data_IF_130618451536
#
_entry.id   IF_130618451536
#
_cell.length_a   1.000
_cell.length_b   1.000
_cell.length_c   1.000
_cell.angle_alpha   90.00
_cell.angle_beta   90.00
_cell.angle_gamma   90.00
#
_symmetry.space_group_name_H-M   'P 1'
#
loop_
_entity.id
_entity.type
_entity.pdbx_description
1 polymer ?
#
# COMPACT_ATOMS: atom_id res chain seq x y z
N UNK A 1 -4.37 -15.29 25.17
CA UNK A 1 -4.90 -14.15 24.47
C UNK A 1 -4.82 -13.84 23.20
N UNK A 2 -5.42 -14.27 22.09
CA UNK A 2 -4.67 -14.19 20.57
C UNK A 2 -5.53 -12.92 20.29
N UNK A 3 -4.25 -12.07 19.75
CA UNK A 3 -4.58 -10.24 19.29
C UNK A 3 -5.23 -10.76 17.99
N UNK A 4 -6.52 -10.39 17.40
CA UNK A 4 -6.93 -10.39 16.60
C UNK A 4 -6.64 -8.67 15.25
N UNK A 5 -5.92 -8.53 14.67
CA UNK A 5 -5.16 -7.66 13.82
C UNK A 5 -6.56 -7.35 12.52
N UNK A 6 -6.92 -6.39 12.92
CA UNK A 6 -8.01 -5.92 11.78
C UNK A 6 -7.74 -4.83 11.04
N UNK A 7 -6.70 -4.27 11.25
CA UNK A 7 -6.06 -3.31 10.06
C UNK A 7 -4.67 -2.90 10.75
N UNK A 8 -3.80 -2.43 9.70
CA UNK A 8 -2.47 -2.34 9.38
C UNK A 8 -1.87 -0.81 9.11
N UNK A 9 -1.65 0.01 9.63
CA UNK A 9 -1.11 1.05 9.33
C UNK A 9 0.33 1.57 8.92
N UNK A 10 0.79 1.26 7.87
CA UNK A 10 1.94 1.42 6.79
C UNK A 10 2.44 2.70 6.34
N UNK A 11 2.94 3.58 7.85
CA UNK A 11 3.94 4.52 7.22
C UNK A 11 4.74 4.65 6.42
N UNK A 12 4.93 6.04 5.66
CA UNK A 12 6.21 5.81 4.38
C UNK A 12 6.27 4.89 3.41
N UNK A 13 5.40 4.70 2.75
CA UNK A 13 4.74 4.16 1.46
C UNK A 13 5.56 4.84 0.59
N UNK A 14 6.41 4.61 -0.37
CA UNK A 14 7.21 5.17 -1.70
C UNK A 14 6.03 4.90 -2.95
N UNK A 15 6.02 5.79 -3.18
CA UNK A 15 5.25 6.19 -4.30
C UNK A 15 6.00 6.07 -5.60
N UNK A 16 5.99 5.48 -6.10
CA UNK A 16 6.52 5.54 -7.95
C UNK A 16 5.78 5.13 -8.91
N UNK A 17 5.81 6.54 -10.04
CA UNK A 17 5.27 6.54 -11.12
C UNK A 17 5.94 5.86 -12.47
N UNK A 18 5.44 4.86 -12.94
CA UNK A 18 6.29 4.18 -14.49
C UNK A 18 4.87 4.49 -15.14
N UNK A 19 5.36 4.18 -16.78
CA UNK A 19 5.13 5.26 -17.95
C UNK A 19 3.35 4.46 -18.12
N UNK A 20 2.88 3.43 -17.41
CA UNK A 20 1.67 2.79 -17.15
C UNK A 20 0.67 2.73 -16.10
N UNK A 21 1.81 2.46 -15.27
CA UNK A 21 1.20 2.26 -13.53
C UNK A 21 1.98 3.23 -12.64
N UNK A 22 1.37 2.98 -11.70
CA UNK A 22 1.66 4.19 -10.47
C UNK A 22 2.20 2.72 -9.58
N UNK A 23 2.78 2.85 -8.57
CA UNK A 23 3.03 1.52 -7.25
C UNK A 23 3.30 2.33 -6.14
N UNK A 24 2.91 2.03 -4.96
CA UNK A 24 3.26 2.09 -3.50
C UNK A 24 4.73 0.72 -3.08
N UNK A 25 5.16 0.92 -2.58
CA UNK A 25 6.40 0.45 -2.16
C UNK A 25 6.01 0.14 -1.17
N UNK A 26 6.11 -0.64 -0.03
CA UNK A 26 6.07 -0.80 1.27
C UNK A 26 6.99 -1.18 2.00
N UNK A 27 7.35 -0.77 2.98
CA UNK A 27 8.84 -1.02 3.48
C UNK A 27 8.82 -2.35 4.29
N UNK A 28 9.94 -2.75 4.27
CA UNK A 28 10.17 -4.48 4.16
C UNK A 28 9.27 -4.86 5.66
N UNK A 29 9.68 -4.12 6.69
CA UNK A 29 9.08 -4.61 8.25
C UNK A 29 7.44 -4.70 8.25
N UNK A 30 6.60 -4.57 6.95
CA UNK A 30 5.34 -4.44 7.27
C UNK A 30 5.39 -5.80 6.11
N UNK A 31 6.24 -6.26 5.06
CA UNK A 31 6.24 -7.24 4.37
C UNK A 31 5.85 -8.54 4.83
N UNK A 32 5.96 -9.02 6.18
CA UNK A 32 6.00 -10.11 7.10
C UNK A 32 4.59 -10.14 7.49
N UNK A 33 3.82 -9.35 7.87
CA UNK A 33 3.01 -9.17 8.53
C UNK A 33 1.45 -8.74 7.04
N UNK A 34 2.05 -8.48 6.04
CA UNK A 34 0.75 -8.84 4.82
C UNK A 34 0.83 -9.70 4.07
N UNK A 35 -0.43 -10.75 4.20
CA UNK A 35 -0.21 -11.98 3.01
C UNK A 35 0.41 -11.82 1.34
N UNK A 36 0.90 -12.25 1.00
CA UNK A 36 1.04 -12.06 -0.21
C UNK A 36 0.23 -12.58 -0.94
N UNK A 37 -0.58 -11.84 -2.48
CA UNK A 37 -1.45 -12.67 -3.04
C UNK A 37 -3.05 -12.51 -2.30
N UNK A 38 -3.13 -11.69 -1.18
CA UNK A 38 -4.71 -12.27 -0.05
C UNK A 38 -4.75 -10.47 -0.40
N UNK A 39 -6.41 -10.34 -1.11
CA UNK A 39 -6.91 -8.93 -1.01
C UNK A 39 -7.14 -8.59 -0.29
N UNK A 40 -6.77 -6.94 -0.21
CA UNK A 40 -7.30 -6.31 1.14
C UNK A 40 -8.12 -4.96 0.98
N UNK A 41 -8.91 -4.66 1.68
CA UNK A 41 -9.17 -3.31 1.23
C UNK A 41 -8.23 -2.18 1.62
N UNK A 42 -8.13 -1.43 0.86
CA UNK A 42 -6.36 -0.46 1.23
C UNK A 42 -7.23 1.06 1.31
N UNK A 43 -6.84 1.75 2.03
CA UNK A 43 -6.67 3.29 1.98
C UNK A 43 -5.32 4.12 1.49
N UNK A 44 -5.38 5.40 1.16
CA UNK A 44 -4.63 6.23 1.25
C UNK A 44 -4.46 7.24 2.06
N UNK A 45 -3.72 7.85 2.84
CA UNK A 45 -3.39 9.01 3.82
C UNK A 45 -2.26 9.81 3.45
N UNK A 46 -3.10 10.53 2.69
CA UNK A 46 -2.09 11.86 2.22
C UNK A 46 -2.70 13.12 2.83
N UNK A 47 -1.10 13.68 3.50
CA UNK A 47 -1.75 15.15 4.60
C UNK A 47 -2.75 14.38 5.74
N UNK A 48 -3.85 15.37 5.80
CA UNK A 48 -4.52 14.70 6.70
C UNK A 48 -6.24 13.74 5.98
N UNK A 49 -6.28 13.90 4.26
CA UNK A 49 -7.21 13.35 3.85
C UNK A 49 -6.78 11.82 3.43
N UNK A 50 -7.54 10.87 4.09
CA UNK A 50 -8.35 9.58 3.85
C UNK A 50 -8.99 9.20 2.36
N UNK A 51 -8.60 8.76 1.56
CA UNK A 51 -8.51 8.22 -0.17
C UNK A 51 -8.50 6.68 0.32
N UNK A 52 -9.85 6.10 -0.80
CA UNK A 52 -10.09 4.94 -0.68
C UNK A 52 -9.22 4.30 -1.82
N UNK A 53 -8.77 3.77 -1.66
CA UNK A 53 -7.57 2.87 -2.94
C UNK A 53 -8.32 1.72 -3.41
N UNK A 54 -8.96 1.10 -3.05
CA UNK A 54 -10.13 0.15 -3.11
C UNK A 54 -9.42 -1.54 -2.35
N UNK A 55 -9.91 -2.76 -3.40
CA UNK A 55 -9.53 -3.94 -3.16
C UNK A 55 -8.19 -4.15 -3.81
N UNK A 56 -7.47 -4.52 -3.31
CA UNK A 56 -6.09 -4.39 -3.92
C UNK A 56 -5.11 -5.65 -3.32
N UNK A 57 -4.42 -5.96 -4.55
CA UNK A 57 -3.56 -7.75 -3.81
C UNK A 57 -2.02 -6.65 -3.67
N UNK A 58 -1.61 -7.33 -2.68
CA UNK A 58 0.12 -6.83 -3.03
C UNK A 58 1.04 -8.32 -3.17
N UNK A 59 2.14 -7.67 -4.05
CA UNK A 59 2.80 -8.44 -4.64
C UNK A 59 4.42 -8.18 -4.19
N UNK A 60 5.53 -9.54 -4.41
CA UNK A 60 6.77 -9.29 -4.08
C UNK A 60 7.66 -8.38 -5.45
N UNK A 61 8.10 -7.49 -5.79
CA UNK A 61 8.99 -7.43 -6.78
C UNK A 61 10.07 -7.10 -7.22
N UNK A 62 10.77 -7.59 -5.96
CA UNK A 62 12.26 -7.62 -5.95
C UNK A 62 13.01 -8.55 -4.84
N UNK A 63 14.58 -9.16 -4.96
CA UNK A 63 15.39 -9.51 -4.22
C UNK A 63 15.05 -9.72 -2.62
N UNK A 64 15.21 -8.42 -2.76
CA UNK A 64 15.07 -7.82 -1.11
C UNK A 64 13.72 -8.06 -0.26
N UNK A 65 12.57 -8.67 -0.92
CA UNK A 65 11.23 -8.85 -0.64
C UNK A 65 10.13 -7.58 -0.48
N UNK A 66 10.31 -6.76 -1.08
CA UNK A 66 9.38 -5.12 -0.88
C UNK A 66 8.24 -5.85 -1.86
N UNK A 67 6.73 -5.68 -1.29
CA UNK A 67 6.20 -5.60 -1.41
C UNK A 67 5.71 -3.94 -2.16
N UNK A 68 4.93 -4.56 -3.13
CA UNK A 68 4.56 -3.38 -4.06
C UNK A 68 2.76 -3.72 -4.10
N UNK A 69 1.92 -2.35 -3.96
CA UNK A 69 0.51 -2.46 -4.19
C UNK A 69 0.09 -1.59 -5.51
N UNK A 70 -0.29 -1.85 -6.49
CA UNK A 70 -0.53 -0.99 -7.73
C UNK A 70 -1.65 0.32 -7.26
N UNK A 71 -1.55 1.56 -7.48
CA UNK A 71 -1.88 2.58 -7.19
C UNK A 71 -3.13 2.96 -8.02
N UNK A 72 -4.08 3.60 -8.02
CA UNK A 72 -4.94 4.06 -9.15
C UNK A 72 -4.65 5.40 -9.67
N UNK A 73 -4.00 5.13 -10.89
CA UNK A 73 -3.54 5.76 -11.73
C UNK A 73 -4.36 7.28 -12.27
N UNK A 74 -5.37 7.27 -12.64
CA UNK A 74 -6.40 8.12 -12.64
C UNK A 74 -7.33 9.04 -11.12
N UNK A 75 -6.54 8.37 -10.18
CA UNK A 75 -7.12 8.89 -8.86
C UNK A 75 -6.58 10.33 -8.04
N UNK A 76 -5.43 10.32 -8.27
CA UNK A 76 -4.83 11.58 -7.70
C UNK A 76 -3.72 12.25 -8.95
N UNK A 77 -3.04 13.38 -9.24
CA UNK A 77 -1.86 13.12 -9.68
C UNK A 77 -0.38 12.92 -8.91
N UNK A 78 -0.49 11.45 -9.30
CA UNK A 78 0.65 10.85 -8.40
C UNK A 78 2.37 11.41 -8.51
N UNK A 79 2.36 11.93 -9.64
CA UNK A 79 3.57 12.92 -9.87
C UNK A 79 4.02 14.05 -8.53
N UNK A 80 3.10 14.10 -8.06
CA UNK A 80 3.31 15.31 -7.04
C UNK A 80 3.51 14.64 -5.36
N UNK A 81 3.07 13.21 -5.55
CA UNK A 81 3.00 12.69 -4.33
C UNK A 81 4.06 11.78 -4.03
N UNK A 82 5.15 11.59 -3.52
CA UNK A 82 6.12 10.72 -3.42
C UNK A 82 6.21 9.36 -2.37
N UNK A 83 5.45 10.24 -1.08
CA UNK A 83 5.26 9.61 -0.06
C UNK A 83 3.84 9.38 0.55
N UNK A 84 3.24 8.26 1.26
CA UNK A 84 1.63 7.90 1.64
C UNK A 84 1.62 7.20 3.12
N UNK A 85 0.94 7.25 3.72
CA UNK A 85 0.24 6.22 4.58
C UNK A 85 -0.80 5.14 3.44
N UNK A 86 -0.40 3.94 3.91
CA UNK A 86 -1.39 3.43 3.65
C UNK A 86 -2.21 2.33 4.83
N UNK A 87 -3.29 2.38 4.81
CA UNK A 87 -4.34 1.70 5.99
C UNK A 87 -4.88 0.38 5.09
N UNK A 88 -4.30 -0.75 5.86
CA UNK A 88 -4.65 -1.71 5.67
C UNK A 88 -5.76 -2.45 6.38
N UNK A 89 -7.09 -2.43 5.62
CA UNK A 89 -7.89 -3.67 6.29
C UNK A 89 -7.94 -5.24 6.22
N UNK A 90 -7.58 -5.85 7.46
CA UNK A 90 -7.61 -7.38 7.46
C UNK A 90 -8.76 -8.17 8.11
N UNK A 91 -9.50 -8.17 6.15
CA UNK A 91 -10.57 -9.60 6.79
C UNK A 91 -10.07 -10.54 7.39
#
# INVERSE_FOLDING_TARGET
MLLEVKQIVIPSVTVVVAKDRVYGFVPKIFSEVIEKGKKYYVYAKINDDVIPIGFKTLYTVNKNGTLAIGLPKNLLDWTKIKKITLIVQLS
#
